data_IF_538978977923
#
_entry.id   IF_538978977923
#
_cell.length_a   1.000
_cell.length_b   1.000
_cell.length_c   1.000
_cell.angle_alpha   90.00
_cell.angle_beta   90.00
_cell.angle_gamma   90.00
#
_symmetry.space_group_name_H-M   'P 1'
#
loop_
_entity.id
_entity.type
_entity.pdbx_description
1 polymer ?
#
# COMPACT_ATOMS: atom_id res chain seq x y z
N UNK A 1 2.07 -19.47 9.23
CA UNK A 1 2.89 -18.38 9.13
C UNK A 1 2.07 -17.91 10.28
N UNK A 2 2.79 -17.12 11.31
CA UNK A 2 1.97 -15.70 11.60
C UNK A 2 2.34 -14.71 11.43
N UNK A 3 1.88 -13.52 11.65
CA UNK A 3 1.73 -12.01 11.32
C UNK A 3 3.42 -11.56 10.90
N UNK A 4 3.92 -12.05 12.63
CA UNK A 4 5.49 -11.51 12.44
C UNK A 4 6.11 -12.00 11.99
N UNK A 5 6.49 -13.12 11.46
CA UNK A 5 7.09 -13.89 10.82
C UNK A 5 7.17 -13.49 9.14
N UNK A 6 5.84 -13.17 8.68
CA UNK A 6 5.32 -12.64 7.31
C UNK A 6 6.15 -11.59 7.20
N UNK A 7 5.63 -10.15 7.98
CA UNK A 7 6.49 -8.87 7.69
C UNK A 7 8.14 -9.07 7.97
N UNK A 8 8.69 -10.29 9.12
CA UNK A 8 10.51 -9.74 9.34
C UNK A 8 10.49 -10.01 7.88
N UNK A 9 9.86 -11.57 7.14
CA UNK A 9 10.45 -11.80 5.85
C UNK A 9 10.41 -11.26 4.48
N UNK A 10 9.28 -10.29 4.64
CA UNK A 10 8.83 -9.48 3.29
C UNK A 10 9.51 -8.12 3.42
N UNK A 11 9.78 -7.62 4.85
CA UNK A 11 10.36 -6.72 4.62
C UNK A 11 11.87 -6.31 4.23
N UNK A 12 13.21 -6.60 4.32
CA UNK A 12 14.47 -7.01 3.78
C UNK A 12 14.17 -7.50 2.03
N UNK A 13 13.05 -8.09 1.68
CA UNK A 13 12.48 -8.32 0.12
C UNK A 13 12.88 -6.40 -0.61
N UNK A 14 12.06 -5.52 0.02
CA UNK A 14 11.28 -4.32 -0.53
C UNK A 14 12.64 -3.91 -0.51
N UNK A 15 13.94 -4.10 0.53
CA UNK A 15 14.79 -3.15 0.55
C UNK A 15 16.04 -3.60 -0.53
N UNK A 16 15.68 -5.13 -1.16
CA UNK A 16 16.43 -5.46 -1.91
C UNK A 16 15.59 -4.78 -3.48
N UNK A 17 15.14 -4.25 -3.65
CA UNK A 17 13.98 -3.55 -4.92
C UNK A 17 15.28 -2.25 -4.78
N UNK A 18 16.41 -2.06 -4.23
CA UNK A 18 16.84 -1.13 -4.24
C UNK A 18 18.40 -1.17 -4.25
N UNK A 19 18.92 -2.18 -3.90
CA UNK A 19 20.03 -2.86 -3.66
C UNK A 19 20.60 -3.31 -3.01
N UNK A 20 19.60 -2.40 -1.69
CA UNK A 20 19.88 -2.88 -0.10
C UNK A 20 19.22 -3.98 0.61
N UNK A 21 19.70 -4.76 0.48
CA UNK A 21 18.70 -6.07 1.17
C UNK A 21 18.73 -6.67 2.69
N UNK A 22 18.52 -5.27 3.51
CA UNK A 22 17.98 -5.05 4.87
C UNK A 22 17.06 -4.76 5.13
N UNK A 23 16.58 -5.16 6.89
CA UNK A 23 15.50 -4.51 7.09
C UNK A 23 15.42 -3.42 7.35
N UNK A 24 16.53 -2.55 7.79
CA UNK A 24 16.43 -0.86 7.75
C UNK A 24 16.10 -0.15 6.47
N UNK A 25 16.96 -0.86 5.92
CA UNK A 25 16.68 0.25 3.98
C UNK A 25 15.01 -0.77 3.53
N UNK A 26 14.49 -1.74 3.93
CA UNK A 26 13.44 -2.02 3.55
C UNK A 26 12.14 -1.41 4.02
N UNK A 27 12.21 -1.11 5.45
CA UNK A 27 11.53 -0.54 6.28
C UNK A 27 11.46 0.76 6.00
N UNK A 28 12.23 1.74 5.96
CA UNK A 28 12.49 2.61 5.22
C UNK A 28 12.08 3.06 4.10
N UNK A 29 11.81 2.26 3.21
CA UNK A 29 11.57 2.21 1.70
C UNK A 29 10.35 2.32 1.44
N UNK A 30 10.14 0.90 2.94
CA UNK A 30 8.22 0.78 2.75
C UNK A 30 7.53 1.82 3.01
N UNK A 31 7.89 2.76 4.15
CA UNK A 31 7.19 3.99 4.94
C UNK A 31 7.76 4.91 3.97
N UNK A 32 8.27 5.26 3.00
CA UNK A 32 8.13 5.97 1.73
C UNK A 32 7.21 5.90 0.95
N UNK A 33 7.15 4.61 0.58
CA UNK A 33 5.93 4.23 -0.50
C UNK A 33 4.85 4.53 0.30
N UNK A 34 4.53 3.95 1.44
CA UNK A 34 3.30 4.39 2.01
C UNK A 34 2.73 6.12 1.98
N UNK A 35 3.92 6.95 2.41
CA UNK A 35 3.45 8.18 2.32
C UNK A 35 3.51 8.97 1.08
N UNK A 36 3.70 8.17 -0.33
CA UNK A 36 3.62 8.43 -1.36
C UNK A 36 2.36 8.01 -1.65
N UNK A 37 1.79 7.00 -1.47
CA UNK A 37 0.35 6.39 -1.79
C UNK A 37 -0.51 7.36 -1.01
N UNK A 38 -1.05 7.06 -0.14
CA UNK A 38 -1.23 8.10 1.41
C UNK A 38 -1.51 9.91 0.52
N UNK A 39 -0.38 10.24 -0.43
CA UNK A 39 -0.62 11.36 -0.87
C UNK A 39 -1.15 11.14 -2.15
N UNK A 40 -1.13 10.41 -3.16
CA UNK A 40 -1.79 9.86 -4.09
C UNK A 40 -3.48 9.73 -3.59
N UNK A 41 -3.80 9.21 -2.72
CA UNK A 41 -5.06 8.98 -2.60
C UNK A 41 -5.47 10.45 -2.27
N UNK A 42 -4.60 11.29 -0.95
CA UNK A 42 -5.49 12.45 -0.91
C UNK A 42 -5.17 13.47 -1.80
N UNK A 43 -5.03 13.69 -3.16
CA UNK A 43 -4.77 14.16 -4.40
C UNK A 43 -5.77 13.83 -5.49
N UNK A 44 -5.92 11.75 -5.46
CA UNK A 44 -7.34 11.61 -6.00
C UNK A 44 -8.74 12.32 -5.37
N UNK A 45 -8.57 11.95 -4.10
CA UNK A 45 -10.13 12.15 -3.43
C UNK A 45 -10.16 14.09 -3.44
N UNK A 46 -9.15 14.49 -3.18
CA UNK A 46 -9.84 15.83 -3.88
C UNK A 46 -10.23 16.58 -4.53
N UNK A 47 -10.52 15.84 -5.66
CA UNK A 47 -10.87 15.97 -7.48
C UNK A 47 -12.18 15.92 -7.22
N UNK A 48 -12.93 16.59 -8.13
CA UNK A 48 -14.59 16.39 -8.12
C UNK A 48 -14.39 14.81 -9.15
N UNK A 49 -15.68 14.01 -8.97
CA UNK A 49 -16.22 14.05 -8.21
C UNK A 49 -16.40 13.43 -6.72
N UNK A 50 -15.18 12.95 -6.64
CA UNK A 50 -14.24 11.91 -5.49
C UNK A 50 -14.81 12.99 -4.07
N UNK A 51 -14.70 14.08 -4.36
CA UNK A 51 -14.51 15.33 -3.46
C UNK A 51 -15.46 15.58 -2.34
N UNK A 52 -16.68 15.33 -2.64
CA UNK A 52 -17.91 15.64 -1.70
C UNK A 52 -18.45 14.26 -0.98
N UNK A 53 -17.66 13.06 -1.67
CA UNK A 53 -17.94 12.34 -1.03
C UNK A 53 -16.86 11.74 0.23
N UNK A 54 -15.46 12.34 -0.30
CA UNK A 54 -14.41 11.89 0.72
C UNK A 54 -14.57 13.20 1.76
N UNK A 55 -15.35 14.08 2.12
CA UNK A 55 -15.79 15.19 2.86
C UNK A 55 -16.64 14.26 4.14
N UNK A 56 -17.01 13.12 4.37
CA UNK A 56 -18.30 12.52 5.27
C UNK A 56 -17.52 11.26 5.35
N UNK A 57 -17.13 11.16 6.68
CA UNK A 57 -16.40 9.95 7.15
C UNK A 57 -17.02 8.33 6.63
N UNK A 58 -18.55 8.06 6.48
CA UNK A 58 -18.72 7.04 6.17
C UNK A 58 -18.04 6.61 4.56
N UNK A 59 -18.32 7.52 3.79
CA UNK A 59 -18.08 7.51 2.15
C UNK A 59 -16.59 8.02 1.87
N UNK A 60 -15.52 8.42 2.74
CA UNK A 60 -14.46 8.79 2.74
C UNK A 60 -13.97 7.38 2.80
N UNK A 61 -14.43 6.98 4.51
CA UNK A 61 -13.59 5.64 4.23
C UNK A 61 -13.56 4.25 3.65
N UNK A 62 -15.23 4.24 3.38
CA UNK A 62 -15.30 3.45 1.75
C UNK A 62 -14.38 4.06 0.57
N UNK A 63 -14.33 5.07 0.27
CA UNK A 63 -13.00 5.46 -0.67
C UNK A 63 -11.76 4.90 -0.29
N UNK A 64 -11.69 4.76 1.02
CA UNK A 64 -10.19 4.80 1.41
C UNK A 64 -9.88 2.76 1.33
N UNK A 65 -11.43 2.36 1.81
CA UNK A 65 -11.26 0.64 1.45
C UNK A 65 -11.19 0.36 0.22
N UNK A 66 -11.41 1.01 -0.64
CA UNK A 66 -11.52 0.64 -2.36
C UNK A 66 -10.28 0.98 -2.72
N UNK A 67 -9.94 1.66 -2.24
CA UNK A 67 -8.23 2.23 -2.66
C UNK A 67 -7.18 1.50 -2.17
N UNK A 68 -7.63 0.79 -0.65
CA UNK A 68 -6.74 -0.45 -0.37
C UNK A 68 -6.68 -1.54 -1.23
N UNK A 69 -8.14 -1.90 -1.62
CA UNK A 69 -8.21 -3.31 -2.38
C UNK A 69 -7.56 -2.81 -4.19
N UNK A 70 -7.32 -1.79 -4.57
CA UNK A 70 -6.52 -1.04 -5.43
C UNK A 70 -5.53 -1.55 -5.16
N UNK A 71 -4.69 -0.92 -4.26
CA UNK A 71 -2.93 -0.95 -3.80
C UNK A 71 -2.49 -2.79 -3.93
N UNK A 72 -3.39 -3.47 -3.37
CA UNK A 72 -3.21 -5.11 -2.95
C UNK A 72 -3.58 -5.66 -4.80
N UNK A 73 -3.91 -5.21 -5.41
CA UNK A 73 -3.62 -5.86 -7.13
C UNK A 73 -2.33 -5.01 -7.80
N UNK A 74 -2.26 -3.43 -7.67
CA UNK A 74 -1.36 -2.89 -8.52
C UNK A 74 0.14 -3.37 -8.03
N UNK A 75 0.57 -2.57 -6.38
CA UNK A 75 1.61 -2.61 -5.96
C UNK A 75 1.85 -4.37 -5.38
N UNK A 76 1.21 -5.05 -4.87
CA UNK A 76 1.44 -6.15 -4.09
C UNK A 76 1.13 -7.42 -5.67
N UNK A 77 0.42 -7.06 -6.10
CA UNK A 77 -0.12 -8.22 -7.65
C UNK A 77 0.93 -7.84 -8.53
N UNK A 78 1.02 -6.42 -8.85
CA UNK A 78 1.30 -6.56 -10.16
C UNK A 78 2.92 -5.70 -9.89
N UNK A 79 3.45 -4.98 -9.88
CA UNK A 79 4.20 -3.93 -9.95
C UNK A 79 5.85 -4.56 -8.82
N UNK A 80 5.22 -4.77 -7.59
CA UNK A 80 6.53 -5.59 -7.36
C UNK A 80 7.09 -6.83 -7.49
N UNK A 81 6.29 -8.03 -8.23
CA UNK A 81 6.56 -9.21 -9.24
C UNK A 81 7.43 -8.44 -9.96
N UNK A 82 6.97 -7.80 -11.11
CA UNK A 82 7.45 -7.07 -12.05
C UNK A 82 9.05 -6.84 -11.92
N UNK A 83 8.69 -5.69 -10.67
CA UNK A 83 10.26 -4.95 -10.52
C UNK A 83 11.56 -5.96 -10.07
N UNK A 84 10.76 -7.15 -9.27
CA UNK A 84 12.08 -8.18 -8.50
C UNK A 84 12.44 -8.75 -9.61
N UNK A 85 11.35 -8.83 -10.99
CA UNK A 85 11.75 -10.15 -12.31
C UNK A 85 12.74 -9.04 -13.25
N UNK A 86 12.36 -7.25 -12.88
CA UNK A 86 13.27 -6.88 -14.10
C UNK A 86 15.20 -6.73 -13.17
N UNK A 87 15.11 -6.27 -12.11
CA UNK A 87 16.24 -6.52 -11.33
C UNK A 87 16.84 -8.14 -11.37
N UNK A 88 16.20 -9.23 -11.92
CA UNK A 88 16.93 -10.55 -11.70
C UNK A 88 16.98 -10.94 -10.03
N UNK A 89 16.04 -10.60 -9.34
CA UNK A 89 15.84 -11.61 -7.83
C UNK A 89 15.69 -12.82 -8.65
N UNK A 90 16.07 -13.66 -8.13
CA UNK A 90 15.78 -15.01 -7.66
C UNK A 90 14.56 -15.95 -7.40
N UNK A 91 13.40 -16.89 -8.10
CA UNK A 91 12.80 -16.85 -7.34
C UNK A 91 11.53 -15.68 -7.16
N UNK A 92 11.40 -14.87 -7.93
CA UNK A 92 10.30 -13.94 -8.04
C UNK A 92 9.21 -14.73 -8.32
N UNK A 93 7.97 -13.79 -7.40
CA UNK A 93 6.82 -14.60 -7.27
C UNK A 93 5.82 -14.04 -8.78
N UNK A 94 5.15 -14.89 -8.98
CA UNK A 94 4.43 -14.90 -10.48
C UNK A 94 3.46 -13.61 -10.37
N UNK A 95 3.04 -13.25 -11.64
CA UNK A 95 2.48 -12.28 -11.45
C UNK A 95 0.84 -12.99 -12.04
N UNK A 96 -0.30 -12.87 -11.07
CA UNK A 96 -0.18 -11.65 -9.96
C UNK A 96 0.07 -12.29 -8.60
N UNK A 97 0.86 -11.80 -8.06
CA UNK A 97 0.87 -12.06 -6.35
C UNK A 97 0.21 -11.74 -5.50
N UNK A 98 -0.82 -11.86 -5.22
CA UNK A 98 -1.87 -11.76 -4.25
C UNK A 98 -2.30 -12.83 -3.35
N UNK A 99 -2.29 -12.57 -2.49
CA UNK A 99 -2.44 -12.86 -0.92
C UNK A 99 -3.48 -12.37 -0.04
N UNK A 100 -4.41 -12.97 0.86
CA UNK A 100 -5.10 -12.35 1.65
C UNK A 100 -4.60 -11.82 3.11
N UNK A 101 -3.50 -12.00 3.61
CA UNK A 101 -2.21 -10.94 4.70
C UNK A 101 -2.52 -9.82 3.83
N UNK A 102 -1.76 -9.53 2.29
CA UNK A 102 -1.98 -8.50 2.15
C UNK A 102 -2.92 -7.42 1.76
N UNK A 103 -3.87 -8.19 1.22
CA UNK A 103 -5.40 -7.48 0.86
C UNK A 103 -5.76 -6.86 2.03
N UNK A 104 -5.59 -7.41 3.89
CA UNK A 104 -5.88 -7.48 4.78
C UNK A 104 -4.81 -6.40 5.25
N UNK A 105 -4.05 -6.08 5.04
CA UNK A 105 -2.89 -4.98 5.31
C UNK A 105 -3.42 -3.94 4.60
N UNK A 106 -3.50 -3.75 3.35
CA UNK A 106 -4.06 -2.79 2.64
C UNK A 106 -5.36 -2.10 2.57
N UNK A 107 -6.63 -3.26 3.44
CA UNK A 107 -7.54 -2.54 3.64
C UNK A 107 -7.39 -2.00 5.11
N UNK A 108 -6.51 -2.15 5.93
CA UNK A 108 -6.44 -2.07 7.26
C UNK A 108 -5.40 -0.15 6.83
N UNK A 109 -4.63 -0.40 6.58
CA UNK A 109 -3.92 1.27 5.43
C UNK A 109 -5.40 2.04 4.95
N UNK A 110 -6.14 1.37 3.99
CA UNK A 110 -7.14 2.09 3.36
C UNK A 110 -8.08 2.99 4.39
N UNK A 111 -8.68 2.13 5.50
CA UNK A 111 -9.77 2.58 5.91
C UNK A 111 -9.36 3.81 7.05
N UNK A 112 -7.97 3.88 6.99
CA UNK A 112 -7.09 4.35 8.41
C UNK A 112 -7.24 6.19 7.46
N UNK A 113 -6.24 5.51 6.48
CA UNK A 113 -6.44 6.95 5.36
C UNK A 113 -7.82 7.34 4.68
N UNK A 114 -8.28 7.22 4.76
CA UNK A 114 -9.54 7.34 4.33
C UNK A 114 -10.43 7.68 5.25
N UNK A 115 -10.78 7.57 6.37
CA UNK A 115 -11.38 7.86 7.88
C UNK A 115 -10.26 9.28 7.85
N UNK A 116 -9.16 9.20 8.05
CA UNK A 116 -8.21 10.57 8.32
C UNK A 116 -8.21 11.85 7.43
N UNK A 117 -8.80 11.41 6.59
CA UNK A 117 -8.82 12.43 5.04
C UNK A 117 -10.04 13.56 5.57
N UNK A 118 -11.00 12.92 5.83
CA UNK A 118 -12.65 13.73 6.06
C UNK A 118 -11.78 14.81 7.75
N UNK A 119 -11.28 13.64 8.77
CA UNK A 119 -11.23 14.45 9.72
C UNK A 119 -10.14 15.32 10.09
N UNK A 120 -8.89 15.63 9.02
CA UNK A 120 -7.90 16.47 8.85
C UNK A 120 -8.83 17.84 8.00
N UNK A 121 -9.49 17.65 7.31
CA UNK A 121 -9.86 18.50 6.08
C UNK A 121 -11.32 19.78 7.09
N UNK A 122 -11.65 18.82 7.98
CA UNK A 122 -12.97 19.59 8.65
C UNK A 122 -12.54 20.37 9.95
N UNK A 123 -11.28 20.50 10.31
CA UNK A 123 -10.76 21.03 11.69
C UNK A 123 -10.32 22.54 11.07
#
# INVERSE_FOLDING_TARGET
MGVVESVRGAIPTIGALYGVPTFAAGWVTHLSHSVMLALVFGVVVSRAPLREYARRLSTGTALGTGYGVVLTVITGGIVLPLWLMAIGVPNAPSVPNLSLIDLFNHLVYGVVFGADYPLVRNR
#
